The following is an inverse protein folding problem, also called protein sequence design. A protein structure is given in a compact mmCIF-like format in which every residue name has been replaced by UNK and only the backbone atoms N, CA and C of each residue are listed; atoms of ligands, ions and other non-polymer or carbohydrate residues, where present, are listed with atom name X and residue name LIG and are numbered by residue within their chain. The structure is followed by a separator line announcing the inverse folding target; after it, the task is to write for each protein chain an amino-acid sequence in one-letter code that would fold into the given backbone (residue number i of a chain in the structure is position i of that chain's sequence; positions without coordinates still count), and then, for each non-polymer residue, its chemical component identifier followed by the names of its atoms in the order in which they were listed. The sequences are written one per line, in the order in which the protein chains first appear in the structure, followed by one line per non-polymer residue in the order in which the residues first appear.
data_IF_956476441119
#
_entry.id   IF_956476441119
#
_cell.length_a   1.000
_cell.length_b   1.000
_cell.length_c   1.000
_cell.angle_alpha   90.00
_cell.angle_beta   90.00
_cell.angle_gamma   90.00
#
_symmetry.space_group_name_H-M   'P 1'
#
loop_
_entity.id
_entity.type
_entity.pdbx_description
1 polymer ?
#
# COMPACT_ATOMS: atom_id res chain seq x y z
N UNK A 1 5.42 -19.17 5.35
CA UNK A 1 4.23 -19.07 5.84
C UNK A 1 4.26 -17.25 6.10
N UNK A 2 3.54 -16.63 5.93
CA UNK A 2 3.88 -15.58 6.66
C UNK A 2 3.66 -15.30 8.17
N UNK A 3 4.44 -14.53 8.73
CA UNK A 3 4.71 -15.01 10.29
C UNK A 3 3.23 -13.69 11.11
N UNK A 4 2.67 -12.43 9.91
CA UNK A 4 1.72 -11.94 10.87
C UNK A 4 0.52 -11.73 9.91
N UNK A 5 -0.40 -11.61 10.67
CA UNK A 5 -1.95 -11.48 9.36
C UNK A 5 -2.11 -10.43 9.29
N UNK A 6 -3.38 -10.16 9.04
CA UNK A 6 -4.07 -8.49 8.16
C UNK A 6 -4.77 -7.83 9.59
N UNK A 7 -4.47 -6.83 10.50
CA UNK A 7 -5.47 -6.25 11.57
C UNK A 7 -4.27 -6.87 13.05
N UNK A 8 -3.50 -7.81 12.33
CA UNK A 8 -2.43 -7.45 13.35
C UNK A 8 -1.55 -6.03 14.69
N UNK A 9 -0.93 -5.98 15.58
CA UNK A 9 -1.12 -4.96 16.25
C UNK A 9 0.56 -5.29 15.77
N UNK A 10 1.64 -4.61 15.18
CA UNK A 10 3.00 -4.76 15.28
C UNK A 10 3.24 -2.98 15.82
N UNK A 11 4.66 -3.57 15.89
CA UNK A 11 6.38 -1.96 16.70
C UNK A 11 6.58 -2.30 15.23
N UNK A 12 7.23 -1.34 14.89
CA UNK A 12 8.26 -1.32 14.18
C UNK A 12 10.04 -1.64 15.05
N UNK A 13 10.51 -2.41 14.84
CA UNK A 13 11.88 -2.56 15.41
C UNK A 13 12.81 -1.61 15.39
N UNK A 14 13.16 -1.24 15.93
CA UNK A 14 14.61 -0.10 16.04
C UNK A 14 15.46 -1.13 15.93
N UNK A 15 16.32 -0.89 14.92
CA UNK A 15 17.54 -1.49 13.96
C UNK A 15 18.30 -0.43 12.95
N UNK A 16 19.63 -0.35 13.11
CA UNK A 16 20.40 0.39 12.09
C UNK A 16 20.13 -0.17 10.48
N UNK A 17 19.52 0.83 9.99
CA UNK A 17 19.44 0.72 8.17
C UNK A 17 20.99 0.20 7.69
N UNK A 18 20.99 -1.01 7.29
CA UNK A 18 22.12 -1.81 6.81
C UNK A 18 22.25 -1.93 5.23
N UNK A 19 23.74 -1.07 4.55
CA UNK A 19 23.79 -1.03 3.56
C UNK A 19 22.66 -1.06 2.49
N UNK A 20 22.43 -1.52 1.40
CA UNK A 20 21.25 -1.12 0.59
C UNK A 20 20.40 -0.86 0.70
N UNK A 21 19.76 -1.14 1.86
CA UNK A 21 18.09 -0.82 2.59
C UNK A 21 17.93 0.41 2.90
N UNK A 22 19.09 1.13 2.72
CA UNK A 22 18.70 2.37 3.24
C UNK A 22 18.69 3.33 2.26
N UNK A 23 19.27 2.92 0.84
CA UNK A 23 19.11 3.64 -0.49
C UNK A 23 17.79 2.98 -1.29
N UNK A 24 17.07 1.86 -0.73
CA UNK A 24 15.95 0.97 -1.52
C UNK A 24 14.69 1.77 -0.43
N UNK A 25 14.83 2.70 0.63
CA UNK A 25 13.46 2.67 1.37
C UNK A 25 12.76 1.92 2.54
N UNK A 26 13.98 0.86 2.29
CA UNK A 26 12.39 -0.15 2.76
C UNK A 26 12.56 -0.27 4.32
N UNK A 27 13.65 0.02 5.09
CA UNK A 27 13.70 0.46 6.42
C UNK A 27 13.59 1.78 6.54
N UNK A 28 12.89 2.38 7.63
CA UNK A 28 12.87 3.58 8.15
C UNK A 28 13.76 3.81 9.41
N UNK A 29 14.89 4.13 10.09
CA UNK A 29 15.36 4.19 11.49
C UNK A 29 14.56 5.19 12.11
N UNK A 30 13.84 6.18 11.53
CA UNK A 30 12.92 7.39 11.81
C UNK A 30 11.76 6.95 12.56
N UNK A 31 11.46 5.54 12.01
CA UNK A 31 10.04 4.83 12.83
C UNK A 31 10.07 3.87 13.72
N UNK A 32 11.60 3.86 14.25
CA UNK A 32 11.73 3.02 14.87
C UNK A 32 10.99 3.48 16.08
N UNK A 33 10.14 1.70 17.04
CA UNK A 33 9.35 2.28 18.28
C UNK A 33 8.41 2.80 17.76
N UNK A 34 7.72 3.17 16.49
CA UNK A 34 6.44 3.07 16.07
C UNK A 34 5.48 2.29 16.30
N UNK A 35 4.46 2.54 16.32
CA UNK A 35 3.06 1.59 16.78
C UNK A 35 2.66 1.24 15.59
N UNK A 36 1.50 0.43 15.27
CA UNK A 36 0.44 0.30 13.93
C UNK A 36 -0.19 -0.82 14.00
N UNK A 37 -1.11 -1.30 13.03
CA UNK A 37 -1.62 -2.22 12.29
C UNK A 37 -1.12 -3.02 10.62
N UNK A 38 -1.53 -3.76 10.89
CA UNK A 38 -0.96 -4.13 9.68
C UNK A 38 -2.53 -4.43 8.97
N UNK A 39 -2.59 -3.39 7.83
CA UNK A 39 -3.35 -3.25 6.12
C UNK A 39 -3.20 -4.74 5.62
N UNK A 40 -2.60 -5.05 5.17
CA UNK A 40 -2.33 -5.80 4.35
C UNK A 40 -0.96 -6.25 3.99
N UNK A 41 -0.73 -7.45 3.86
CA UNK A 41 0.89 -8.42 3.23
C UNK A 41 0.75 -8.64 1.84
N UNK A 42 1.78 -8.34 0.88
CA UNK A 42 2.07 -8.66 0.09
C UNK A 42 3.15 -9.53 -0.22
N UNK A 43 3.99 -9.32 0.39
CA UNK A 43 5.24 -10.48 0.85
C UNK A 43 6.02 -10.38 1.79
N UNK A 44 6.55 -11.66 2.12
CA UNK A 44 7.18 -11.14 3.27
C UNK A 44 8.50 -10.39 3.56
N UNK A 45 8.63 -9.50 2.45
CA UNK A 45 9.73 -8.29 2.32
C UNK A 45 8.76 -6.74 2.00
N UNK A 46 7.35 -7.21 2.03
CA UNK A 46 6.42 -5.81 1.67
C UNK A 46 5.05 -5.88 2.51
N UNK A 47 4.84 -5.83 3.50
CA UNK A 47 4.22 -5.80 4.42
C UNK A 47 3.43 -4.28 4.26
N UNK A 48 2.40 -3.74 4.04
CA UNK A 48 1.35 -2.69 4.57
C UNK A 48 1.23 -2.39 5.90
N UNK A 49 1.67 -1.61 6.75
CA UNK A 49 1.46 -1.04 8.37
C UNK A 49 0.73 0.06 8.18
N UNK A 50 0.00 0.17 8.43
CA UNK A 50 -1.11 1.71 8.90
C UNK A 50 -0.42 2.19 10.63
N UNK A 51 0.66 3.06 10.71
CA UNK A 51 1.19 3.33 11.86
C UNK A 51 -0.20 4.39 12.33
N UNK A 52 0.04 4.33 13.76
CA UNK A 52 -0.32 5.26 14.88
C UNK A 52 -0.04 6.80 14.73
N UNK A 53 -0.38 7.30 14.20
CA UNK A 53 -0.02 9.15 14.56
C UNK A 53 0.76 9.44 15.61
N UNK A 54 -0.04 9.21 16.95
CA UNK A 54 0.81 9.54 18.35
C UNK A 54 2.06 8.72 18.58
N UNK A 55 2.12 7.55 17.99
CA UNK A 55 3.59 7.03 18.05
C UNK A 55 4.70 7.49 17.01
N UNK A 56 4.45 8.30 16.12
CA UNK A 56 5.46 9.06 15.72
C UNK A 56 5.95 10.03 16.11
N UNK A 57 7.54 10.49 15.71
CA UNK A 57 8.14 11.54 16.14
C UNK A 57 7.45 12.39 15.92
N UNK A 58 7.75 13.47 16.33
CA UNK A 58 6.79 15.59 16.42
C UNK A 58 7.22 15.72 14.84
N UNK A 59 8.58 15.98 14.32
CA UNK A 59 9.06 16.34 12.90
C UNK A 59 7.61 15.68 11.93
N UNK A 60 7.56 14.42 12.01
CA UNK A 60 7.01 13.61 11.23
C UNK A 60 5.86 13.84 11.44
N UNK A 61 4.99 14.00 12.85
CA UNK A 61 3.89 14.24 12.32
C UNK A 61 3.08 15.80 12.14
N UNK A 62 4.11 16.69 12.46
CA UNK A 62 4.23 17.85 11.78
C UNK A 62 3.98 17.78 9.98
N UNK A 63 4.97 17.21 9.86
CA UNK A 63 5.10 17.37 7.92
C UNK A 63 3.67 16.73 8.04
N UNK A 64 3.63 15.47 8.85
CA UNK A 64 2.15 14.79 7.72
C UNK A 64 0.78 15.62 8.13
N UNK A 65 0.58 16.16 8.83
CA UNK A 65 -0.33 17.52 9.10
C UNK A 65 -0.28 18.54 8.36
N UNK A 66 0.82 18.96 7.92
CA UNK A 66 0.66 19.97 6.84
C UNK A 66 0.69 19.31 5.18
N UNK A 67 1.29 17.83 5.42
CA UNK A 67 1.00 17.46 4.00
C UNK A 67 -0.93 17.38 3.78
N UNK A 68 -1.61 16.86 5.22
CA UNK A 68 -2.95 17.37 5.03
C UNK A 68 -3.71 17.77 4.66
N UNK A 69 -3.02 19.26 5.74
CA UNK A 69 -4.11 20.47 4.91
C UNK A 69 -3.35 20.72 3.76
N UNK A 70 -2.68 21.08 3.04
CA UNK A 70 -2.21 21.21 1.73
C UNK A 70 -2.94 20.28 0.53
N UNK A 71 -3.11 18.84 0.54
CA UNK A 71 -3.82 18.40 -0.09
C UNK A 71 -5.75 18.38 0.66
N UNK A 72 -5.89 18.64 1.34
CA UNK A 72 -7.19 19.11 2.04
C UNK A 72 -7.60 20.62 1.13
N UNK A 73 -7.22 21.37 1.63
CA UNK A 73 -7.10 22.59 0.69
C UNK A 73 -6.86 22.77 -0.64
N UNK A 74 -5.78 21.81 -1.51
CA UNK A 74 -6.17 21.39 -3.15
C UNK A 74 -7.24 20.75 -3.37
N UNK A 75 -8.04 19.89 -2.41
CA UNK A 75 -9.01 19.40 -2.72
C UNK A 75 -10.24 20.26 -2.66
N UNK A 76 -10.79 21.05 -1.88
CA UNK A 76 -11.17 22.43 -1.58
C UNK A 76 -11.37 22.29 -2.51
N UNK A 77 -9.96 23.40 -2.84
CA UNK A 77 -10.23 24.49 -3.80
C UNK A 77 -10.06 23.87 -5.31
N UNK A 78 -10.28 22.26 -5.61
CA UNK A 78 -10.63 22.18 -6.45
C UNK A 78 -12.61 21.47 -7.28
N UNK A 79 -13.10 22.16 -5.78
CA UNK A 79 -14.49 21.97 -5.93
C UNK A 79 -14.67 23.15 -6.42
N UNK A 80 -15.75 23.12 -7.36
CA UNK A 80 -16.69 24.80 -7.30
C UNK A 80 -17.53 24.80 -5.95
N UNK A 81 -18.13 26.45 -5.98
CA UNK A 81 -18.63 26.95 -4.66
C UNK A 81 -19.42 26.47 -4.38
N UNK A 82 -20.57 26.09 -4.86
CA UNK A 82 -22.00 24.81 -5.11
C UNK A 82 -21.48 23.52 -4.77
N UNK A 83 -20.67 22.79 -4.86
CA UNK A 83 -19.73 21.73 -4.80
C UNK A 83 -19.26 21.64 -3.21
N UNK A 84 -18.90 23.02 -2.96
CA UNK A 84 -18.18 22.99 -1.76
C UNK A 84 -19.46 22.81 -0.42
N UNK A 85 -20.36 23.95 -0.85
CA UNK A 85 -21.67 24.06 0.05
C UNK A 85 -22.40 22.87 0.07
N UNK A 86 -22.58 22.07 -0.89
CA UNK A 86 -23.20 20.81 -0.26
C UNK A 86 -22.71 19.83 -0.07
N UNK A 87 -21.39 19.50 0.52
CA UNK A 87 -20.44 18.87 1.61
C UNK A 87 -20.98 19.36 2.77
N UNK A 88 -20.85 18.22 3.73
CA UNK A 88 -20.85 18.20 4.98
C UNK A 88 -19.95 18.40 5.85
N UNK A 89 -19.77 18.71 7.38
CA UNK A 89 -18.61 19.02 7.73
C UNK A 89 -17.82 17.71 7.85
N UNK A 90 -18.66 16.11 7.70
CA UNK A 90 -17.76 14.88 7.96
C UNK A 90 -17.18 14.39 6.66
N UNK A 91 -18.04 15.04 5.52
CA UNK A 91 -17.37 14.86 4.21
C UNK A 91 -16.49 15.50 4.08
N UNK A 92 -16.23 16.36 4.95
CA UNK A 92 -15.01 17.82 4.79
C UNK A 92 -13.70 17.27 5.85
N UNK A 93 -14.45 16.04 6.37
CA UNK A 93 -13.25 15.52 7.09
C UNK A 93 -11.90 14.79 6.22
N UNK A 94 -11.02 15.76 6.03
CA UNK A 94 -10.11 14.82 5.17
C UNK A 94 -9.03 14.63 5.90
N UNK A 95 -9.01 13.02 6.59
CA UNK A 95 -7.51 12.33 6.89
C UNK A 95 -7.10 11.65 6.29
N UNK A 96 -5.71 12.20 5.99
CA UNK A 96 -4.80 11.15 5.97
C UNK A 96 -4.39 9.74 6.74
N UNK A 97 -4.09 8.68 5.86
CA UNK A 97 -3.88 7.61 6.81
C UNK A 97 -2.27 7.65 6.39
N UNK A 98 -1.23 7.27 7.42
CA UNK A 98 0.24 7.28 7.57
C UNK A 98 0.74 5.73 6.95
N UNK A 99 0.79 4.78 5.94
CA UNK A 99 0.99 3.84 5.78
C UNK A 99 2.25 3.73 4.86
N UNK A 100 3.10 2.51 5.75
CA UNK A 100 4.06 2.54 5.22
C UNK A 100 4.59 0.81 4.96
N UNK A 101 5.27 0.64 4.04
CA UNK A 101 5.68 -1.15 3.60
C UNK A 101 6.91 -0.65 4.19
N UNK A 102 6.56 -2.20 4.91
CA UNK A 102 8.28 -2.72 5.83
C UNK A 102 8.29 -4.12 5.72
N UNK A 103 9.13 -4.79 5.94
CA UNK A 103 10.23 -6.40 5.93
C UNK A 103 9.50 -6.84 6.67
N UNK A 104 9.54 -8.14 6.91
CA UNK A 104 8.74 -8.86 8.24
C UNK A 104 9.82 -9.18 9.24
N UNK A 105 10.92 -8.47 8.77
CA UNK A 105 12.15 -8.79 9.78
C UNK A 105 12.15 -7.77 11.09
N UNK A 106 11.38 -6.19 10.60
CA UNK A 106 11.60 -5.13 10.69
C UNK A 106 10.32 -4.99 12.12
N UNK A 107 9.53 -6.00 11.85
CA UNK A 107 7.89 -5.97 12.45
C UNK A 107 8.27 -6.68 13.60
N UNK A 108 7.83 -6.35 14.91
CA UNK A 108 7.62 -7.04 16.32
C UNK A 108 6.29 -6.87 16.45
N UNK A 109 5.69 -8.26 17.08
CA UNK A 109 4.27 -8.62 17.19
C UNK A 109 4.00 -7.97 18.83
N UNK A 110 3.45 -6.65 18.80
CA UNK A 110 2.85 -6.19 20.02
C UNK A 110 1.56 -6.87 20.63
N UNK A 111 1.83 -8.16 21.03
CA UNK A 111 1.03 -9.12 21.36
C UNK A 111 0.58 -7.93 22.77
N UNK A 112 -1.63 -7.55 22.02
CA UNK A 112 -2.35 -7.51 22.91
C UNK A 112 -2.27 -7.73 24.69
N UNK A 113 -1.71 -6.79 25.29
CA UNK A 113 -2.24 -7.95 26.94
C UNK A 113 -3.40 -8.10 26.73
N UNK A 114 -4.45 -8.88 26.48
CA UNK A 114 -6.03 -9.53 26.41
C UNK A 114 -6.98 -8.24 26.94
N UNK A 115 -7.56 -7.32 26.38
CA UNK A 115 -8.99 -7.02 26.59
C UNK A 115 -9.45 -7.38 26.01
N UNK A 116 -11.09 -7.61 26.70
CA UNK A 116 -11.54 -8.92 27.20
C UNK A 116 -12.66 -9.16 25.90
N UNK A 117 -12.73 -10.12 25.59
CA UNK A 117 -13.85 -10.53 24.18
C UNK A 117 -15.22 -9.91 24.24
N UNK A 118 -14.96 -9.11 22.78
CA UNK A 118 -16.35 -8.67 22.08
C UNK A 118 -16.99 -10.06 21.76
N UNK A 119 -18.20 -10.57 22.12
CA UNK A 119 -18.93 -11.73 21.70
C UNK A 119 -19.01 -11.82 20.46
N UNK A 120 -18.73 -12.73 19.33
CA UNK A 120 -19.51 -13.02 17.95
C UNK A 120 -21.32 -13.32 18.08
N UNK A 121 -22.01 -12.03 17.32
CA UNK A 121 -22.98 -12.38 17.26
C UNK A 121 -23.17 -13.50 15.88
N UNK A 122 -23.25 -15.00 16.31
CA UNK A 122 -23.84 -15.52 15.66
C UNK A 122 -25.14 -15.65 15.49
N UNK A 123 -25.77 -15.38 14.56
CA UNK A 123 -27.67 -16.27 14.03
C UNK A 123 -27.57 -17.13 12.91
N UNK A 124 -27.86 -18.17 13.02
CA UNK A 124 -27.22 -19.32 12.41
C UNK A 124 -28.90 -19.78 11.29
N UNK A 125 -28.01 -20.49 10.17
CA UNK A 125 -29.34 -21.85 9.64
C UNK A 125 -29.30 -21.22 7.55
N UNK A 126 -29.33 -22.06 6.90
CA UNK A 126 -29.99 -22.99 6.68
C UNK A 126 -29.41 -23.75 5.58
N UNK A 127 -28.30 -24.28 4.58
CA UNK A 127 -28.78 -25.42 3.83
C UNK A 127 -29.66 -26.23 4.02
N UNK A 128 -30.59 -26.64 1.99
CA UNK A 128 -29.53 -27.85 1.76
C UNK A 128 -29.61 -27.54 0.12
N UNK A 129 -28.40 -27.77 -0.66
CA UNK A 129 -28.41 -28.59 -2.10
C UNK A 129 -29.63 -29.95 -2.12
N UNK A 130 -29.58 -29.82 -3.53
CA UNK A 130 -28.92 -30.81 -4.62
C UNK A 130 -29.15 -30.14 -6.31
N UNK A 131 -28.27 -30.43 -7.32
CA UNK A 131 -28.06 -31.28 -7.41
C UNK A 131 -26.58 -31.53 -9.06
N UNK A 132 -26.04 -32.17 -8.65
CA UNK A 132 -24.79 -32.58 -10.30
C UNK A 132 -24.92 -33.58 -11.33
N UNK A 133 -24.45 -33.65 -12.26
CA UNK A 133 -23.43 -33.06 -13.13
C UNK A 133 -23.82 -33.18 -14.61
N UNK A 134 -23.01 -33.53 -15.77
CA UNK A 134 -21.25 -33.17 -15.97
C UNK A 134 -20.81 -32.82 -17.23
N UNK A 135 -19.54 -33.14 -17.27
CA UNK A 135 -18.74 -32.98 -18.38
C UNK A 135 -18.53 -31.33 -19.14
N UNK A 136 -17.35 -31.07 -19.76
CA UNK A 136 -16.58 -31.27 -20.86
C UNK A 136 -15.16 -29.75 -20.90
N UNK A 137 -13.62 -30.49 -21.02
CA UNK A 137 -12.91 -30.08 -22.11
C UNK A 137 -12.74 -28.31 -21.69
N UNK A 138 -11.66 -28.30 -21.33
CA UNK A 138 -10.33 -27.52 -22.06
C UNK A 138 -9.98 -26.75 -23.29
N UNK A 139 -9.46 -25.81 -22.76
CA UNK A 139 -8.04 -25.09 -22.92
C UNK A 139 -7.62 -23.75 -22.25
N UNK A 140 -5.72 -24.77 -22.15
CA UNK A 140 -5.38 -23.55 -21.80
C UNK A 140 -4.58 -22.22 -22.16
N UNK A 141 -4.84 -21.30 -21.97
CA UNK A 141 -4.54 -19.69 -22.65
C UNK A 141 -3.53 -19.15 -22.34
N UNK A 142 -1.89 -19.52 -23.29
CA UNK A 142 -0.77 -19.09 -23.05
C UNK A 142 -0.02 -17.89 -22.17
N UNK A 143 0.62 -17.73 -21.20
CA UNK A 143 1.49 -16.61 -20.45
C UNK A 143 1.78 -15.53 -21.45
N UNK A 144 0.67 -14.17 -21.37
CA UNK A 144 1.29 -12.89 -21.68
C UNK A 144 2.52 -12.28 -21.15
N UNK A 145 3.69 -12.48 -22.02
CA UNK A 145 4.60 -12.19 -21.49
C UNK A 145 4.98 -10.63 -21.06
N UNK A 146 5.15 -10.29 -20.17
CA UNK A 146 5.60 -8.88 -19.52
C UNK A 146 6.41 -8.51 -20.85
N UNK A 147 6.34 -6.75 -21.21
CA UNK A 147 6.46 -6.04 -21.80
C UNK A 147 8.56 -6.06 -21.38
N UNK A 148 9.35 -6.36 -21.67
CA UNK A 148 10.88 -6.50 -21.68
C UNK A 148 11.25 -5.24 -21.65
N UNK A 149 11.74 -4.39 -21.28
CA UNK A 149 12.62 -3.13 -21.24
C UNK A 149 13.58 -3.54 -22.30
N UNK A 150 13.67 -2.21 -23.23
CA UNK A 150 14.78 -2.73 -23.96
C UNK A 150 16.05 -2.34 -23.95
N UNK A 151 16.83 -3.17 -24.11
CA UNK A 151 18.13 -3.18 -23.85
C UNK A 151 18.57 -1.59 -24.63
N UNK A 152 19.88 -0.94 -24.01
CA UNK A 152 20.59 0.02 -24.44
C UNK A 152 20.93 0.14 -26.41
N UNK A 153 21.21 -1.21 -26.20
CA UNK A 153 21.79 -1.74 -27.91
C UNK A 153 20.84 -0.98 -28.53
N UNK A 154 19.18 -1.16 -28.62
CA UNK A 154 18.04 -1.57 -29.21
C UNK A 154 17.68 -0.26 -29.20
N UNK A 155 17.73 0.88 -27.87
CA UNK A 155 17.51 2.24 -28.00
C UNK A 155 18.18 2.61 -29.12
N UNK A 156 19.32 2.62 -28.93
CA UNK A 156 20.16 2.97 -30.18
C UNK A 156 19.79 2.50 -31.55
N UNK A 157 19.88 1.42 -31.60
CA UNK A 157 19.15 1.21 -33.46
C UNK A 157 17.75 1.82 -33.58
N UNK A 158 16.29 2.00 -32.58
CA UNK A 158 15.63 2.66 -33.08
C UNK A 158 15.66 4.39 -33.38
N UNK A 159 16.78 4.90 -32.46
CA UNK A 159 17.11 6.16 -32.82
C UNK A 159 17.47 6.68 -33.84
N UNK A 160 18.58 5.47 -34.17
CA UNK A 160 19.46 5.75 -35.71
C UNK A 160 18.30 5.29 -36.84
N UNK A 161 17.34 4.31 -36.15
CA UNK A 161 16.21 5.00 -37.79
C UNK A 161 15.44 5.68 -37.56
N UNK A 162 14.92 6.12 -36.37
CA UNK A 162 14.44 7.68 -36.61
C UNK A 162 14.75 9.06 -37.00
N UNK A 163 16.13 9.23 -36.85
CA UNK A 163 17.04 10.15 -37.70
C UNK A 163 17.08 9.91 -39.06
N UNK A 164 17.38 8.90 -39.52
CA UNK A 164 16.92 8.39 -40.91
C UNK A 164 15.84 8.47 -41.55
N UNK A 165 14.57 7.67 -40.81
CA UNK A 165 13.19 8.67 -41.51
C UNK A 165 13.20 10.11 -41.79
N UNK A 166 13.46 10.93 -40.42
CA UNK A 166 13.51 12.11 -40.33
C UNK A 166 14.43 12.80 -41.51
N UNK A 167 15.75 12.41 -41.87
CA UNK A 167 16.06 13.01 -42.83
C UNK A 167 16.00 12.49 -43.82
N UNK A 168 14.80 11.58 -44.47
CA UNK A 168 14.52 11.06 -45.68
C UNK A 168 13.05 12.51 -46.00
N UNK A 169 12.36 12.93 -45.16
CA UNK A 169 11.42 13.84 -44.74
C UNK A 169 12.01 15.54 -45.27
N UNK A 170 12.80 15.65 -44.88
CA UNK A 170 13.53 16.72 -45.40
C UNK A 170 14.39 16.51 -46.83
#
# INVERSE_FOLDING_TARGET
MPKFKEGERVQVRAREAHGKEAHEGRYAPHLANATGAVLKVYSPQEIAVELDLDSLPEAIRERHAEQQTRMHERWLNSLSEEARNRLTDDEKTFRLRYVVLLAEDDLLPLKAKAAPTAAPKAVPRTKPEPTQPPKASRKAQPESETPRRPTPEELEKLEEQYLKARKRRA
#
